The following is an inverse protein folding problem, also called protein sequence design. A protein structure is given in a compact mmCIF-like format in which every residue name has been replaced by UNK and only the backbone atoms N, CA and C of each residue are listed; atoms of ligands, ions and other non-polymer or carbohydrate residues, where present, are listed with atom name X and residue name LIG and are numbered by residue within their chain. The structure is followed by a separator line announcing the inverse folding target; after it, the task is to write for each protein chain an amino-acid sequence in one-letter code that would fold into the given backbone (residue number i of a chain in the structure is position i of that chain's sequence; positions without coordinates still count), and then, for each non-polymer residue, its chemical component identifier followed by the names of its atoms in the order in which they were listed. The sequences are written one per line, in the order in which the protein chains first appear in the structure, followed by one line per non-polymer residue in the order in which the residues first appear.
data_IF_646647310166
#
_entry.id   IF_646647310166
#
_cell.length_a   1.000
_cell.length_b   1.000
_cell.length_c   1.000
_cell.angle_alpha   90.00
_cell.angle_beta   90.00
_cell.angle_gamma   90.00
#
_symmetry.space_group_name_H-M   'P 1'
#
loop_
_entity.id
_entity.type
_entity.pdbx_description
1 polymer ?
#
# COMPACT_ATOMS: atom_id res chain seq x y z
N UNK A 1 -2.39 -7.09 25.96
CA UNK A 1 -1.08 -6.29 25.55
C UNK A 1 -0.97 -6.33 24.11
N UNK A 2 -1.43 -5.54 23.37
CA UNK A 2 -1.08 -5.22 22.16
C UNK A 2 0.90 -5.31 21.48
N UNK A 3 1.09 -6.38 20.53
CA UNK A 3 1.98 -6.69 19.81
C UNK A 3 2.97 -5.13 19.38
N UNK A 4 3.50 -4.54 20.11
CA UNK A 4 4.07 -3.21 19.24
C UNK A 4 4.84 -3.42 18.06
N UNK A 5 4.04 -3.58 17.00
CA UNK A 5 5.52 -4.49 15.46
C UNK A 5 6.33 -2.99 15.66
N UNK A 6 7.63 -3.28 15.70
CA UNK A 6 8.73 -2.17 15.84
C UNK A 6 9.64 -2.27 14.23
N UNK A 7 8.77 -1.77 13.32
CA UNK A 7 8.97 -1.56 11.96
C UNK A 7 8.53 -1.19 11.29
N UNK A 8 8.22 -0.06 10.60
CA UNK A 8 7.31 1.05 9.87
C UNK A 8 8.07 1.08 8.55
N UNK A 9 8.85 -0.36 7.95
CA UNK A 9 9.12 -0.44 6.61
C UNK A 9 9.00 -1.74 5.83
N UNK A 10 7.94 -2.58 6.97
CA UNK A 10 7.42 -4.06 6.21
C UNK A 10 6.08 -3.79 6.09
N UNK A 11 5.34 -4.32 4.74
CA UNK A 11 4.23 -4.94 4.77
C UNK A 11 3.34 -4.73 6.21
N UNK A 12 2.56 -4.01 6.40
CA UNK A 12 1.94 -3.62 7.62
C UNK A 12 1.16 -4.97 8.12
N UNK A 13 0.50 -5.41 6.73
CA UNK A 13 0.05 -7.34 6.83
C UNK A 13 0.40 -7.80 7.46
N UNK A 14 1.69 -8.40 7.33
CA UNK A 14 2.08 -9.00 8.36
C UNK A 14 2.49 -9.31 10.24
N UNK A 15 1.52 -8.23 10.80
CA UNK A 15 1.39 -7.80 11.84
C UNK A 15 0.18 -8.03 12.42
N UNK A 16 -0.73 -8.23 11.03
CA UNK A 16 -2.58 -8.64 11.40
C UNK A 16 -2.39 -10.05 10.56
N UNK A 17 -2.59 -10.76 10.89
CA UNK A 17 -2.80 -12.11 10.17
C UNK A 17 -3.97 -12.14 9.84
N UNK A 18 -4.94 -11.80 10.91
CA UNK A 18 -6.87 -11.87 10.38
C UNK A 18 -6.87 -10.99 9.10
N UNK A 19 -5.95 -9.82 9.14
CA UNK A 19 -6.24 -8.88 8.07
C UNK A 19 -6.04 -9.55 6.28
N UNK A 20 -4.68 -9.76 6.41
CA UNK A 20 -4.18 -10.66 5.23
C UNK A 20 -5.09 -11.85 4.86
N UNK A 21 -5.34 -12.62 5.80
CA UNK A 21 -6.68 -13.98 5.71
C UNK A 21 -7.59 -13.21 4.43
N UNK A 22 -8.09 -12.00 5.02
CA UNK A 22 -9.55 -11.21 4.08
C UNK A 22 -8.82 -10.71 3.07
N UNK A 23 -7.80 -10.61 2.98
CA UNK A 23 -7.37 -9.98 1.40
C UNK A 23 -6.96 -10.91 0.43
N UNK A 24 -6.64 -11.81 0.59
CA UNK A 24 -5.91 -12.94 0.58
C UNK A 24 -7.39 -14.04 -0.38
N UNK A 25 -8.32 -14.28 0.95
CA UNK A 25 -9.65 -14.55 0.19
C UNK A 25 -10.54 -13.67 -0.48
N UNK A 26 -10.21 -12.28 -0.58
CA UNK A 26 -10.80 -11.30 -1.43
C UNK A 26 -12.13 -11.10 -0.85
N UNK A 27 -12.06 -11.33 0.45
CA UNK A 27 -13.24 -10.49 1.08
C UNK A 27 -12.74 -9.15 1.76
N UNK A 28 -11.70 -8.37 1.55
CA UNK A 28 -11.07 -7.23 1.94
C UNK A 28 -10.28 -6.65 0.49
N UNK A 29 -11.21 -5.73 -0.16
CA UNK A 29 -10.19 -4.90 -1.07
C UNK A 29 -9.28 -3.73 -0.67
N UNK A 30 -8.24 -3.52 -1.10
CA UNK A 30 -7.62 -2.57 -0.76
C UNK A 30 -7.98 -1.51 -1.48
N UNK A 31 -8.08 -0.14 -1.19
CA UNK A 31 -8.93 1.39 -1.76
C UNK A 31 -7.65 1.47 -2.17
N UNK A 32 -7.27 1.18 -3.29
CA UNK A 32 -5.95 1.67 -4.37
C UNK A 32 -7.04 3.14 -5.08
N UNK A 33 -6.31 4.36 -4.90
CA UNK A 33 -6.85 5.02 -5.13
C UNK A 33 -6.14 5.51 -6.98
N UNK A 34 -4.75 5.34 -6.33
CA UNK A 34 -4.02 5.21 -7.97
C UNK A 34 -2.39 4.64 -7.74
N UNK A 35 -1.78 3.69 -8.64
CA UNK A 35 -0.69 3.26 -8.93
C UNK A 35 -0.10 4.39 -9.66
N UNK A 36 1.38 4.60 -8.84
CA UNK A 36 2.32 4.88 -9.58
C UNK A 36 3.81 4.55 -9.83
N UNK A 37 4.14 4.14 -10.73
CA UNK A 37 5.64 3.61 -11.05
C UNK A 37 6.92 4.60 -10.16
N UNK A 38 7.52 3.72 -9.52
CA UNK A 38 8.80 4.11 -8.58
C UNK A 38 9.71 5.30 -9.69
N UNK A 39 9.48 5.22 -10.62
CA UNK A 39 10.63 5.99 -11.41
C UNK A 39 9.72 7.55 -11.96
N UNK A 40 8.63 7.60 -11.65
CA UNK A 40 7.20 9.17 -11.66
C UNK A 40 7.12 9.25 -10.58
N UNK A 41 7.21 9.06 -9.75
CA UNK A 41 6.73 9.74 -8.35
C UNK A 41 7.20 10.98 -8.03
N UNK A 42 8.64 11.73 -8.82
CA UNK A 42 8.44 12.92 -8.18
C UNK A 42 7.56 13.87 -8.90
N UNK A 43 7.18 12.95 -10.36
CA UNK A 43 6.37 14.10 -11.59
C UNK A 43 5.03 13.71 -11.18
N UNK A 44 4.29 12.35 -10.47
CA UNK A 44 3.39 12.76 -9.93
C UNK A 44 2.66 13.65 -8.77
N UNK A 45 3.99 13.58 -7.95
CA UNK A 45 3.70 13.95 -6.79
C UNK A 45 3.22 15.61 -7.17
N UNK A 46 4.35 15.95 -8.14
CA UNK A 46 4.48 17.59 -8.35
C UNK A 46 2.97 17.66 -9.00
N UNK A 47 2.38 17.02 -9.63
CA UNK A 47 1.19 17.49 -10.76
C UNK A 47 -0.37 16.53 -9.83
N UNK A 48 -0.15 16.07 -8.52
CA UNK A 48 -0.89 15.12 -7.80
C UNK A 48 -2.29 16.16 -8.06
N UNK A 49 -3.11 15.82 -8.67
CA UNK A 49 -4.77 17.04 -8.41
C UNK A 49 -5.63 16.80 -7.41
N UNK A 50 -5.45 16.84 -6.34
CA UNK A 50 -6.11 16.65 -5.02
C UNK A 50 -5.71 15.51 -3.83
N UNK A 51 -6.74 15.50 -3.15
CA UNK A 51 -6.33 14.95 -2.05
C UNK A 51 -6.94 13.16 -2.80
N UNK A 52 -6.26 12.03 -2.11
CA UNK A 52 -6.05 10.25 -2.25
C UNK A 52 -7.54 10.46 -1.35
N UNK A 53 -8.52 9.83 -2.13
CA UNK A 53 -9.90 8.97 -1.18
C UNK A 53 -9.36 7.72 -1.00
N UNK A 54 -8.02 7.29 -0.98
CA UNK A 54 -7.44 5.65 -1.08
C UNK A 54 -6.17 6.01 -1.09
N UNK A 55 -5.29 4.86 -1.06
CA UNK A 55 -4.22 4.22 -0.67
C UNK A 55 -3.25 4.84 -2.19
N UNK A 56 -2.60 5.91 -2.29
CA UNK A 56 -1.58 5.62 -3.33
C UNK A 56 -0.45 4.72 -3.17
N UNK A 57 -0.55 3.73 -4.19
CA UNK A 57 0.72 2.39 -4.36
C UNK A 57 1.80 2.99 -5.06
N UNK A 58 3.06 2.53 -4.94
CA UNK A 58 4.11 2.86 -5.65
C UNK A 58 4.52 1.34 -6.64
N UNK A 59 4.69 0.99 -7.89
CA UNK A 59 4.72 0.04 -8.76
C UNK A 59 6.75 0.04 -8.71
N UNK A 60 6.92 -0.87 -8.09
CA UNK A 60 8.28 -1.06 -8.16
C UNK A 60 8.41 -2.15 -9.63
N UNK A 61 9.42 -1.98 -10.79
CA UNK A 61 9.75 -2.98 -11.49
C UNK A 61 10.08 -4.61 -11.47
N UNK A 62 9.87 -4.56 -10.09
CA UNK A 62 10.42 -6.14 -9.43
C UNK A 62 8.80 -7.29 -9.27
N UNK A 63 9.06 -7.32 -11.49
CA UNK A 63 8.20 -8.43 -11.66
C UNK A 63 9.17 -9.24 -12.27
N UNK A 64 9.84 -10.11 -11.73
CA UNK A 64 10.59 -11.49 -11.71
C UNK A 64 10.33 -12.69 -10.59
#
# INVERSE_FOLDING_TARGET
MAGVCPQTWRRASACDPDRSALVDSGRLRPAIARAVPLDRVPDAYRHATGPATGKVVLTTSAAR
#
